data_IF_085530005601
#
_entry.id   IF_085530005601
#
_cell.length_a   1.000
_cell.length_b   1.000
_cell.length_c   1.000
_cell.angle_alpha   90.00
_cell.angle_beta   90.00
_cell.angle_gamma   90.00
#
_symmetry.space_group_name_H-M   'P 1'
#
loop_
_entity.id
_entity.type
_entity.pdbx_description
1 polymer ?
#
# COMPACT_ATOMS: atom_id res chain seq x y z
N UNK A 1 6.27 -7.70 19.04
CA UNK A 1 8.14 -7.48 18.54
C UNK A 1 7.37 -6.71 17.47
N UNK A 2 8.40 -5.85 17.32
CA UNK A 2 7.94 -5.15 15.65
C UNK A 2 9.45 -4.92 15.29
N UNK A 3 9.95 -5.39 14.02
CA UNK A 3 10.88 -4.95 12.48
C UNK A 3 11.25 -3.90 12.05
N UNK A 4 11.90 -3.25 12.61
CA UNK A 4 11.34 -1.51 12.00
C UNK A 4 12.57 -1.57 10.64
N UNK A 5 14.30 -1.81 11.29
CA UNK A 5 15.31 -1.45 10.34
C UNK A 5 15.93 -2.46 10.76
N UNK A 6 16.77 -2.59 9.81
CA UNK A 6 18.37 -3.70 9.49
C UNK A 6 19.11 -2.95 9.38
N UNK A 7 20.57 -3.37 9.17
CA UNK A 7 22.01 -3.11 8.87
C UNK A 7 22.67 -4.54 8.99
N UNK A 8 23.78 -4.32 7.89
CA UNK A 8 24.74 -5.35 7.74
C UNK A 8 25.65 -5.22 8.76
N UNK A 9 26.31 -6.86 9.08
CA UNK A 9 27.07 -6.63 10.28
C UNK A 9 28.33 -7.28 9.21
N UNK A 10 29.46 -6.69 9.22
CA UNK A 10 30.73 -7.39 8.53
C UNK A 10 31.20 -8.85 9.90
N UNK A 11 30.94 -9.89 9.04
CA UNK A 11 31.26 -11.15 9.68
C UNK A 11 32.90 -11.70 8.73
N UNK A 12 33.67 -11.92 9.42
CA UNK A 12 35.18 -12.82 9.44
C UNK A 12 34.81 -14.11 9.85
N UNK A 13 35.25 -15.00 8.92
CA UNK A 13 35.16 -16.88 9.35
C UNK A 13 33.69 -17.03 10.86
N UNK A 14 33.08 -16.42 10.44
CA UNK A 14 31.64 -16.94 11.51
C UNK A 14 31.58 -16.03 12.78
N UNK A 15 32.37 -15.03 12.97
CA UNK A 15 32.67 -14.27 14.25
C UNK A 15 32.34 -13.00 13.88
N UNK A 16 31.40 -12.26 14.65
CA UNK A 16 30.63 -11.02 14.38
C UNK A 16 31.75 -9.56 15.26
N UNK A 17 31.72 -9.26 14.88
CA UNK A 17 32.38 -8.02 15.20
C UNK A 17 31.79 -6.99 16.07
N UNK A 18 32.18 -7.82 17.51
CA UNK A 18 31.26 -7.12 18.63
C UNK A 18 31.74 -5.53 18.50
N UNK A 19 32.79 -5.00 18.37
CA UNK A 19 33.28 -3.49 18.23
C UNK A 19 32.34 -2.74 17.05
N UNK A 20 31.93 -2.97 15.98
CA UNK A 20 30.88 -2.65 15.12
C UNK A 20 29.71 -2.62 15.87
N UNK A 21 29.31 -3.87 16.08
CA UNK A 21 27.51 -3.96 16.82
C UNK A 21 27.58 -2.75 18.20
N UNK A 22 28.52 -2.75 18.59
CA UNK A 22 28.70 -1.71 19.76
C UNK A 22 28.21 -0.21 19.60
N UNK A 23 28.82 0.19 18.10
CA UNK A 23 28.49 1.20 17.95
C UNK A 23 27.45 1.44 17.75
N UNK A 24 26.53 0.74 16.83
CA UNK A 24 25.00 0.97 16.41
C UNK A 24 23.88 0.73 17.38
N UNK A 25 24.52 0.47 18.76
CA UNK A 25 22.94 -0.01 19.72
C UNK A 25 22.07 1.18 20.27
N UNK A 26 22.92 2.52 19.78
CA UNK A 26 21.48 3.13 19.63
C UNK A 26 19.86 3.01 19.60
N UNK A 27 19.70 1.61 18.54
CA UNK A 27 18.23 1.55 18.56
C UNK A 27 18.34 -0.20 19.09
N UNK A 28 16.98 -0.16 19.68
CA UNK A 28 17.20 -2.08 20.38
C UNK A 28 17.43 -2.82 19.28
N UNK A 29 18.36 -3.42 19.90
CA UNK A 29 18.53 -4.83 18.66
C UNK A 29 17.58 -6.02 19.40
N UNK A 30 16.74 -6.36 18.43
CA UNK A 30 16.01 -8.17 18.62
C UNK A 30 16.43 -9.07 17.86
N UNK A 31 17.54 -9.16 17.02
CA UNK A 31 17.77 -10.66 16.03
C UNK A 31 18.57 -9.93 14.95
N UNK A 32 18.60 -11.35 14.35
CA UNK A 32 19.60 -10.95 12.96
C UNK A 32 19.01 -11.71 11.92
N UNK A 33 19.53 -11.85 10.85
CA UNK A 33 19.15 -11.98 9.59
C UNK A 33 20.18 -12.75 8.80
N UNK A 34 19.50 -13.31 7.83
CA UNK A 34 20.71 -14.29 6.81
C UNK A 34 19.97 -14.52 5.77
N UNK A 35 20.84 -14.75 4.94
CA UNK A 35 20.42 -15.20 3.35
C UNK A 35 20.57 -16.51 3.14
N UNK A 36 19.82 -17.63 2.73
CA UNK A 36 19.53 -18.77 2.33
C UNK A 36 18.38 -19.48 2.18
N UNK A 37 18.02 -20.79 2.01
CA UNK A 37 16.93 -21.51 1.88
C UNK A 37 16.12 -21.91 3.22
N UNK A 38 17.26 -22.56 3.57
CA UNK A 38 16.70 -23.27 5.06
C UNK A 38 18.15 -23.11 6.12
N UNK A 39 17.36 -23.24 7.26
CA UNK A 39 17.79 -22.58 8.69
C UNK A 39 18.96 -23.85 8.23
N UNK A 40 20.20 -23.51 8.64
CA UNK A 40 21.75 -24.54 8.78
C UNK A 40 22.47 -24.38 10.51
N UNK A 41 22.98 -25.75 11.04
CA UNK A 41 23.58 -25.73 11.82
C UNK A 41 24.57 -24.47 12.33
N UNK A 42 25.37 -24.15 11.22
CA UNK A 42 26.09 -22.93 11.46
C UNK A 42 24.99 -21.49 12.23
N UNK A 43 23.55 -21.36 11.73
CA UNK A 43 23.53 -20.40 11.45
C UNK A 43 22.07 -20.77 13.10
N UNK A 44 22.57 -21.73 13.73
CA UNK A 44 22.29 -22.05 15.58
C UNK A 44 23.51 -21.58 16.38
N UNK A 45 24.65 -21.77 15.86
CA UNK A 45 25.96 -21.04 16.40
C UNK A 45 25.82 -19.70 16.00
N UNK A 46 25.22 -18.91 15.26
CA UNK A 46 25.38 -17.67 15.68
C UNK A 46 24.28 -17.16 16.16
N UNK A 47 23.31 -17.88 15.99
CA UNK A 47 21.83 -17.56 17.24
C UNK A 47 22.58 -17.22 18.46
N UNK A 48 23.08 -18.14 19.10
CA UNK A 48 23.61 -18.34 20.22
C UNK A 48 24.46 -17.32 20.70
N UNK A 49 25.63 -17.41 19.78
CA UNK A 49 26.14 -15.88 20.07
C UNK A 49 25.34 -14.65 19.88
N UNK A 50 24.85 -14.31 19.26
CA UNK A 50 23.61 -13.25 18.93
C UNK A 50 23.00 -13.54 20.32
N UNK A 51 22.31 -14.17 20.86
CA UNK A 51 21.51 -14.13 21.87
C UNK A 51 22.12 -13.82 23.34
N UNK A 52 23.38 -13.80 23.20
CA UNK A 52 24.40 -13.15 24.35
C UNK A 52 24.59 -11.60 24.12
N UNK A 53 24.75 -11.53 23.16
CA UNK A 53 24.88 -10.09 22.76
C UNK A 53 23.63 -8.98 22.78
N UNK A 54 22.72 -9.53 22.59
CA UNK A 54 21.12 -8.50 22.63
C UNK A 54 20.20 -9.04 24.10
N UNK A 55 20.38 -7.90 24.76
CA UNK A 55 19.51 -7.79 25.60
C UNK A 55 17.70 -8.28 25.52
N UNK A 56 17.24 -8.46 24.33
CA UNK A 56 16.10 -8.79 23.94
C UNK A 56 15.85 -10.46 24.40
N UNK A 57 15.14 -10.67 24.86
CA UNK A 57 15.18 -12.55 24.75
C UNK A 57 13.79 -12.99 24.72
N UNK A 58 12.73 -13.43 23.88
CA UNK A 58 13.60 -13.79 23.10
C UNK A 58 14.64 -13.58 22.02
N UNK A 59 15.57 -13.90 21.31
CA UNK A 59 16.10 -13.02 19.86
C UNK A 59 15.84 -13.80 18.90
N UNK A 60 15.36 -13.20 18.06
CA UNK A 60 14.86 -13.21 16.52
C UNK A 60 16.19 -13.82 15.66
N UNK A 61 15.64 -14.89 14.41
CA UNK A 61 16.07 -14.70 13.38
C UNK A 61 15.48 -15.03 12.18
N UNK A 62 15.82 -14.17 11.12
CA UNK A 62 14.84 -14.15 9.96
C UNK A 62 16.08 -14.96 8.62
N UNK A 63 15.25 -15.45 8.27
CA UNK A 63 15.92 -15.93 6.92
C UNK A 63 14.78 -15.67 5.64
N UNK A 64 16.27 -14.95 4.79
CA UNK A 64 15.55 -13.87 3.84
C UNK A 64 16.17 -15.60 2.26
N UNK A 65 15.10 -15.39 1.30
CA UNK A 65 15.63 -16.73 0.51
C UNK A 65 15.27 -15.35 -0.90
N UNK A 66 16.02 -15.03 -1.95
CA UNK A 66 16.04 -14.01 -3.13
C UNK A 66 15.67 -14.94 -3.88
N UNK A 67 15.99 -16.74 -3.95
CA UNK A 67 15.29 -17.22 -5.14
C UNK A 67 13.80 -17.62 -4.89
N UNK A 68 13.20 -16.53 -5.60
CA UNK A 68 11.91 -16.65 -5.34
C UNK A 68 11.29 -17.11 -7.06
N UNK A 69 10.06 -17.88 -6.52
CA UNK A 69 9.94 -18.40 -8.29
C UNK A 69 8.91 -16.77 -8.58
N UNK A 70 8.51 -16.64 -9.31
CA UNK A 70 7.46 -15.80 -10.43
C UNK A 70 6.03 -15.39 -9.99
N UNK A 71 5.82 -17.23 -9.18
CA UNK A 71 4.29 -17.60 -8.73
C UNK A 71 3.98 -17.44 -7.30
N UNK A 72 5.44 -17.46 -6.90
CA UNK A 72 5.84 -17.06 -5.09
C UNK A 72 4.35 -16.00 -4.48
N UNK A 73 3.39 -16.74 -3.62
CA UNK A 73 2.20 -16.28 -3.02
C UNK A 73 2.81 -15.61 -1.69
N UNK A 74 3.81 -15.94 -1.16
CA UNK A 74 4.26 -15.93 0.03
C UNK A 74 5.45 -14.86 -0.09
N UNK A 75 5.54 -14.13 1.21
CA UNK A 75 6.96 -13.20 1.09
C UNK A 75 8.36 -14.10 1.11
N UNK A 76 9.02 -13.76 0.77
CA UNK A 76 10.35 -14.36 0.35
C UNK A 76 11.28 -14.47 1.57
N UNK A 77 10.66 -14.42 3.26
CA UNK A 77 11.48 -14.86 4.59
C UNK A 77 10.49 -15.62 5.26
N UNK A 78 11.34 -16.55 6.13
CA UNK A 78 10.79 -16.88 6.93
C UNK A 78 11.62 -16.47 8.40
N UNK A 79 10.97 -16.09 9.78
CA UNK A 79 10.85 -15.89 11.24
C UNK A 79 11.04 -17.31 12.12
N UNK A 80 11.88 -17.04 12.99
CA UNK A 80 12.15 -17.90 13.75
C UNK A 80 12.74 -17.87 14.88
N UNK A 81 12.47 -18.37 16.14
CA UNK A 81 12.72 -18.54 17.70
C UNK A 81 13.66 -19.72 17.85
N UNK A 82 14.66 -19.49 18.68
CA UNK A 82 15.24 -20.81 19.62
C UNK A 82 14.38 -21.57 20.00
N UNK A 83 13.83 -22.90 20.07
CA UNK A 83 13.50 -23.65 21.13
C UNK A 83 13.88 -24.13 22.07
N UNK A 84 14.00 -23.54 23.61
CA UNK A 84 14.29 -23.59 24.33
C UNK A 84 14.09 -25.54 25.03
N UNK A 85 15.02 -26.11 24.48
CA UNK A 85 14.58 -27.37 24.77
C UNK A 85 15.02 -28.05 26.07
N UNK A 86 14.57 -28.72 27.11
CA UNK A 86 15.29 -29.02 28.53
C UNK A 86 16.31 -30.07 28.51
N UNK A 87 17.09 -30.23 27.61
CA UNK A 87 17.84 -31.65 27.14
C UNK A 87 19.38 -31.29 27.06
N UNK A 88 20.01 -32.09 27.44
CA UNK A 88 21.44 -32.18 27.67
C UNK A 88 21.56 -31.34 26.28
N UNK A 89 23.55 -30.76 26.30
CA UNK A 89 23.69 -29.89 25.05
C UNK A 89 23.73 -31.00 23.87
N UNK A 90 23.72 -32.18 23.57
CA UNK A 90 23.52 -32.98 21.99
C UNK A 90 22.28 -32.33 21.89
N UNK A 91 21.40 -31.79 22.06
CA UNK A 91 19.85 -31.93 22.08
C UNK A 91 19.62 -30.29 21.55
N UNK A 92 20.30 -29.44 21.91
CA UNK A 92 20.40 -28.26 21.91
C UNK A 92 20.71 -27.36 20.23
N UNK A 93 21.35 -28.22 19.44
CA UNK A 93 21.22 -27.76 18.13
C UNK A 93 20.15 -28.16 17.32
N UNK A 94 19.60 -26.71 17.16
CA UNK A 94 19.05 -26.72 15.67
C UNK A 94 17.62 -26.74 15.63
N UNK A 95 16.97 -26.29 16.83
CA UNK A 95 15.41 -26.60 16.67
C UNK A 95 14.76 -25.12 16.56
N UNK A 96 14.99 -24.40 15.42
CA UNK A 96 14.00 -23.11 15.31
C UNK A 96 12.74 -23.40 15.16
N UNK A 97 12.16 -22.73 16.06
CA UNK A 97 10.17 -23.01 15.67
C UNK A 97 10.29 -21.66 14.85
N UNK A 98 9.29 -21.91 13.70
CA UNK A 98 8.74 -21.15 12.64
C UNK A 98 7.62 -19.84 13.29
N UNK A 99 7.20 -18.98 13.02
CA UNK A 99 7.32 -17.53 13.91
C UNK A 99 5.68 -17.59 12.46
N UNK A 100 4.60 -17.30 12.61
CA UNK A 100 3.99 -16.91 11.88
C UNK A 100 3.85 -15.24 12.48
N UNK A 101 4.19 -14.48 10.75
CA UNK A 101 4.78 -12.84 10.98
C UNK A 101 3.66 -11.93 10.10
N UNK A 102 3.05 -11.04 10.05
CA UNK A 102 2.42 -10.38 9.80
C UNK A 102 3.27 -8.93 9.01
N UNK A 103 3.26 -8.54 8.23
CA UNK A 103 3.89 -7.24 7.33
C UNK A 103 2.93 -6.15 7.48
N UNK A 104 3.14 -5.18 8.43
CA UNK A 104 2.24 -4.27 8.67
C UNK A 104 3.53 -2.98 8.17
N UNK A 105 2.33 -2.13 7.33
CA UNK A 105 2.79 -0.76 6.52
C UNK A 105 2.44 0.35 7.28
N UNK A 106 3.37 1.50 7.55
CA UNK A 106 2.37 2.41 7.98
C UNK A 106 2.20 3.42 6.87
N UNK A 107 1.42 4.00 7.45
CA UNK A 107 0.17 5.17 6.00
C UNK A 107 1.39 5.95 4.75
N UNK A 108 2.46 6.60 5.48
CA UNK A 108 3.26 7.21 4.53
C UNK A 108 4.17 5.51 4.15
N UNK A 109 4.90 4.66 4.55
CA UNK A 109 5.37 3.51 4.15
C UNK A 109 4.61 3.00 2.64
N UNK A 110 2.83 2.69 3.29
CA UNK A 110 1.87 1.85 2.38
C UNK A 110 1.97 3.14 0.98
N UNK A 111 1.59 4.31 1.12
CA UNK A 111 2.19 4.99 -0.30
C UNK A 111 2.90 5.06 -0.77
N UNK A 112 4.68 4.83 -0.17
CA UNK A 112 5.48 5.04 -0.86
C UNK A 112 5.65 3.80 -1.66
N UNK A 113 5.36 3.01 -1.22
CA UNK A 113 5.10 1.21 -1.81
C UNK A 113 4.31 1.38 -3.12
N UNK A 114 3.47 1.52 -2.31
CA UNK A 114 2.20 1.54 -3.49
C UNK A 114 2.40 2.19 -4.81
N UNK A 115 3.63 3.68 -4.67
CA UNK A 115 4.04 4.25 -6.12
C UNK A 115 4.71 3.67 -6.66
N UNK A 116 5.77 2.88 -6.19
CA UNK A 116 6.90 2.10 -6.84
C UNK A 116 6.32 0.62 -6.97
N UNK A 117 5.57 0.27 -7.10
CA UNK A 117 4.64 -0.97 -7.30
C UNK A 117 3.97 -0.81 -8.79
N UNK A 118 3.57 0.64 -8.73
CA UNK A 118 2.93 1.41 -9.85
C UNK A 118 3.27 1.84 -10.95
N UNK A 119 4.70 2.02 -10.46
CA UNK A 119 5.45 3.18 -11.28
C UNK A 119 6.03 2.15 -12.47
N UNK A 120 5.67 0.65 -12.19
CA UNK A 120 6.12 -0.53 -13.36
C UNK A 120 4.91 -1.09 -13.79
N UNK A 121 3.90 -0.03 -14.05
CA UNK A 121 2.42 -0.33 -14.96
C UNK A 121 2.34 0.86 -15.47
N UNK A 122 3.10 1.08 -16.45
CA UNK A 122 2.15 2.32 -17.33
C UNK A 122 1.93 3.48 -17.20
N UNK A 123 2.41 5.05 -17.30
CA UNK A 123 2.44 6.25 -17.40
C UNK A 123 1.06 6.92 -17.70
N UNK A 124 0.35 5.86 -18.52
CA UNK A 124 -0.90 6.28 -19.04
C UNK A 124 -2.31 5.80 -18.51
N UNK A 125 -2.57 5.37 -17.87
CA UNK A 125 -4.10 5.30 -17.54
C UNK A 125 -4.78 5.78 -16.08
N UNK A 126 -5.70 5.93 -16.47
CA UNK A 126 -6.98 6.28 -15.25
C UNK A 126 -6.91 5.63 -13.78
N UNK A 127 -5.77 5.31 -13.11
CA UNK A 127 -5.03 3.82 -12.56
C UNK A 127 -5.66 3.59 -11.59
N UNK A 128 -6.77 4.40 -11.13
CA UNK A 128 -6.84 4.12 -9.49
C UNK A 128 -8.17 3.31 -9.63
N UNK A 129 -9.49 3.09 -10.49
CA UNK A 129 -9.78 2.13 -11.08
C UNK A 129 -9.89 0.86 -11.36
N UNK A 130 -8.92 0.66 -12.14
CA UNK A 130 -8.35 -0.44 -12.46
C UNK A 130 -7.55 -0.87 -11.74
N UNK A 131 -6.54 -0.47 -10.94
CA UNK A 131 -6.31 -0.96 -9.89
C UNK A 131 -7.17 -1.34 -8.83
N UNK A 132 -7.81 -1.10 -8.30
CA UNK A 132 -9.19 -1.22 -7.22
C UNK A 132 -10.10 -2.18 -8.03
N UNK A 133 -10.49 -2.43 -9.56
CA UNK A 133 -10.72 -3.78 -10.12
C UNK A 133 -9.93 -5.00 -9.73
N UNK A 134 -8.44 -4.76 -9.98
CA UNK A 134 -7.66 -6.02 -10.44
C UNK A 134 -6.99 -6.42 -8.38
N UNK A 135 -7.57 -5.41 -7.69
CA UNK A 135 -7.03 -5.81 -6.37
C UNK A 135 -8.62 -6.90 -5.74
N UNK A 136 -9.69 -6.28 -6.46
CA UNK A 136 -10.92 -7.01 -5.99
C UNK A 136 -10.74 -8.41 -6.48
N UNK A 137 -10.44 -8.62 -8.11
CA UNK A 137 -10.24 -9.69 -8.48
C UNK A 137 -9.45 -10.70 -8.12
N UNK A 138 -8.20 -9.98 -7.37
CA UNK A 138 -7.23 -10.79 -6.98
C UNK A 138 -7.31 -11.46 -6.10
N UNK A 139 -8.40 -11.07 -4.85
CA UNK A 139 -8.96 -11.27 -4.09
C UNK A 139 -9.97 -12.49 -3.82
N UNK A 140 -10.74 -12.32 -5.19
CA UNK A 140 -11.61 -13.25 -6.03
C UNK A 140 -10.95 -14.42 -5.76
N UNK A 141 -9.64 -14.45 -6.69
CA UNK A 141 -9.30 -15.75 -6.79
C UNK A 141 -8.59 -16.69 -6.10
N UNK A 142 -8.01 -15.55 -5.25
CA UNK A 142 -7.65 -15.97 -3.83
C UNK A 142 -8.34 -16.91 -3.17
N UNK A 143 -9.45 -16.23 -2.73
CA UNK A 143 -10.30 -17.17 -2.03
C UNK A 143 -10.83 -18.19 -2.91
N UNK A 144 -11.34 -18.31 -4.16
CA UNK A 144 -11.69 -19.19 -4.84
C UNK A 144 -10.39 -20.51 -4.69
N UNK A 145 -9.32 -20.17 -4.74
CA UNK A 145 -8.29 -21.11 -4.90
C UNK A 145 -8.09 -21.56 -3.07
N UNK A 146 -8.47 -21.03 -2.30
CA UNK A 146 -8.63 -22.01 -1.41
C UNK A 146 -9.43 -22.73 -0.72
N UNK A 147 -11.26 -21.98 -1.78
CA UNK A 147 -12.27 -23.12 -1.31
C UNK A 147 -12.08 -24.03 -2.43
N UNK A 148 -11.49 -24.43 -3.36
CA UNK A 148 -10.92 -25.07 -4.20
C UNK A 148 -9.80 -26.06 -3.58
N UNK A 149 -8.75 -26.17 -2.47
CA UNK A 149 -8.31 -26.97 -1.97
C UNK A 149 -9.20 -27.60 -0.88
N UNK A 150 -10.27 -26.88 -0.06
CA UNK A 150 -11.02 -27.41 0.99
C UNK A 150 -11.84 -28.84 -0.14
N UNK A 151 -12.26 -27.86 -1.80
CA UNK A 151 -13.15 -28.92 -2.08
C UNK A 151 -12.37 -29.96 -2.13
N UNK A 152 -11.06 -30.20 -2.92
CA UNK A 152 -9.98 -31.76 -3.57
C UNK A 152 -10.36 -32.56 -2.07
N UNK A 153 -9.87 -31.40 -0.66
CA UNK A 153 -9.30 -32.61 0.29
C UNK A 153 -10.72 -33.43 0.82
N UNK A 154 -12.17 -32.67 1.02
CA UNK A 154 -13.21 -33.23 1.02
C UNK A 154 -13.82 -34.76 -0.04
N UNK A 155 -13.18 -34.39 -1.41
CA UNK A 155 -13.66 -35.11 -1.99
C UNK A 155 -12.82 -36.51 -2.31
N UNK A 156 -11.43 -36.44 -1.98
CA UNK A 156 -9.84 -37.20 -1.66
C UNK A 156 -10.94 -38.14 -0.39
N UNK A 157 -10.85 -37.40 0.43
CA UNK A 157 -11.63 -38.19 2.12
C UNK A 157 -12.76 -39.01 1.42
N UNK A 158 -14.04 -38.80 0.90
CA UNK A 158 -15.08 -39.37 0.26
C UNK A 158 -14.58 -40.51 -0.43
N UNK A 159 -13.54 -40.19 -1.78
CA UNK A 159 -12.73 -41.72 -2.68
C UNK A 159 -11.87 -42.50 -1.33
N UNK A 160 -11.78 -41.94 -0.26
CA UNK A 160 -10.85 -43.24 0.65
C UNK A 160 -9.45 -42.90 0.07
N UNK A 161 -9.07 -41.70 -0.60
CA UNK A 161 -7.21 -41.68 -0.96
C UNK A 161 -6.83 -40.83 -0.18
N UNK A 162 -6.95 -40.39 0.74
CA UNK A 162 -6.90 -39.31 1.94
C UNK A 162 -7.27 -39.28 3.17
N UNK A 163 -6.49 -39.68 4.50
CA UNK A 163 -7.55 -40.20 5.63
C UNK A 163 -7.79 -39.52 6.73
N UNK A 164 -9.10 -39.82 7.10
CA UNK A 164 -10.71 -38.83 6.98
C UNK A 164 -9.75 -38.04 8.82
N UNK A 165 -9.52 -36.54 8.18
CA UNK A 165 -9.15 -35.82 9.92
C UNK A 165 -10.90 -35.35 10.46
N UNK A 166 -11.13 -36.10 11.55
CA UNK A 166 -12.32 -35.56 12.55
C UNK A 166 -12.50 -34.15 12.08
N UNK A 167 -10.92 -33.14 12.74
CA UNK A 167 -11.25 -32.11 13.37
C UNK A 167 -11.31 -31.60 12.41
N UNK A 168 -10.37 -31.44 10.88
CA UNK A 168 -10.59 -30.22 9.50
C UNK A 168 -12.03 -30.77 9.33
N UNK A 169 -12.87 -32.19 8.85
CA UNK A 169 -13.85 -32.31 8.63
C UNK A 169 -15.04 -31.29 9.23
N UNK A 170 -14.98 -31.32 10.90
CA UNK A 170 -15.88 -30.92 11.64
C UNK A 170 -15.82 -29.15 11.26
N UNK A 171 -14.83 -28.65 11.00
CA UNK A 171 -14.15 -27.13 10.85
C UNK A 171 -15.35 -26.84 9.14
N UNK A 172 -14.72 -27.55 8.10
CA UNK A 172 -15.53 -27.65 7.39
C UNK A 172 -16.98 -27.47 7.23
N UNK A 173 -17.51 -28.54 8.10
CA UNK A 173 -19.11 -28.34 8.24
C UNK A 173 -19.82 -27.08 9.05
N UNK A 174 -18.70 -26.55 9.66
CA UNK A 174 -19.56 -25.53 10.68
C UNK A 174 -19.33 -23.93 9.67
N UNK A 175 -18.15 -24.14 8.99
CA UNK A 175 -17.89 -23.24 7.31
C UNK A 175 -18.54 -23.35 6.61
N UNK A 176 -19.49 -24.54 6.94
CA UNK A 176 -21.09 -24.49 5.54
C UNK A 176 -21.68 -23.91 6.13
N UNK A 177 -22.01 -24.16 7.63
CA UNK A 177 -23.52 -23.62 8.67
C UNK A 177 -23.23 -22.08 8.84
N UNK A 178 -22.09 -21.79 8.86
CA UNK A 178 -22.54 -20.21 8.47
C UNK A 178 -22.52 -19.09 7.64
N UNK A 179 -22.70 -19.98 6.22
CA UNK A 179 -23.55 -19.78 5.21
C UNK A 179 -24.72 -19.87 5.40
N UNK A 180 -25.57 -18.90 5.32
CA UNK A 180 -25.67 -17.32 4.81
C UNK A 180 -25.28 -16.32 6.04
N UNK A 181 -24.20 -15.47 5.95
CA UNK A 181 -23.77 -15.00 7.68
C UNK A 181 -24.62 -14.09 8.06
N UNK A 182 -25.59 -13.35 7.06
CA UNK A 182 -26.95 -12.16 7.07
C UNK A 182 -28.20 -12.40 6.19
N UNK A 183 -29.30 -12.29 7.28
CA UNK A 183 -30.56 -12.60 6.97
C UNK A 183 -30.91 -11.37 5.38
N UNK A 184 -31.40 -12.13 4.57
CA UNK A 184 -31.43 -11.07 3.24
C UNK A 184 -32.50 -10.14 3.42
N UNK A 185 -33.52 -9.89 4.57
CA UNK A 185 -34.47 -8.48 4.24
C UNK A 185 -34.06 -7.63 4.97
N UNK A 186 -33.46 -7.69 5.76
CA UNK A 186 -32.53 -6.23 6.64
C UNK A 186 -31.19 -5.95 5.69
N UNK A 187 -30.23 -6.95 5.71
CA UNK A 187 -29.62 -6.51 4.41
C UNK A 187 -30.15 -5.78 3.66
N UNK A 188 -30.81 -6.12 3.02
CA UNK A 188 -30.97 -6.11 1.55
C UNK A 188 -31.35 -4.35 1.58
N UNK A 189 -32.39 -4.37 2.69
CA UNK A 189 -33.19 -3.03 2.61
C UNK A 189 -32.03 -1.37 3.19
N UNK A 190 -31.00 -2.16 3.93
CA UNK A 190 -29.42 -1.50 4.73
C UNK A 190 -28.94 -1.01 2.91
N UNK A 191 -28.45 -1.80 2.14
CA UNK A 191 -28.03 -2.51 1.11
C UNK A 191 -27.92 -1.00 0.16
N UNK A 192 -29.82 -1.34 -0.33
CA UNK A 192 -30.53 -0.26 -0.55
C UNK A 192 -30.48 1.19 -0.43
N UNK A 193 -30.29 1.33 0.91
CA UNK A 193 -30.68 2.77 1.49
C UNK A 193 -28.67 3.66 1.24
N UNK A 194 -27.98 2.63 1.29
CA UNK A 194 -26.47 3.05 1.32
C UNK A 194 -26.48 2.75 -0.68
N UNK A 195 -26.50 2.30 -1.10
CA UNK A 195 -27.01 2.15 -2.84
C UNK A 195 -27.22 3.53 -3.68
N UNK A 196 -28.70 3.96 -2.70
CA UNK A 196 -29.18 5.52 -3.31
C UNK A 196 -28.19 6.30 -2.75
N UNK A 197 -28.02 6.74 -1.80
CA UNK A 197 -26.77 7.45 -1.34
C UNK A 197 -25.79 7.65 -1.81
N UNK A 198 -25.09 6.65 -2.04
CA UNK A 198 -24.07 6.41 -2.83
C UNK A 198 -23.96 7.39 -4.46
N UNK A 199 -25.50 6.78 -4.90
CA UNK A 199 -26.06 7.00 -6.19
C UNK A 199 -26.64 8.50 -6.11
N UNK A 200 -27.05 8.57 -5.41
CA UNK A 200 -27.04 10.83 -5.11
C UNK A 200 -25.94 11.61 -5.40
N UNK A 201 -24.89 10.89 -4.75
CA UNK A 201 -23.71 11.40 -4.59
C UNK A 201 -23.04 11.96 -5.28
N UNK A 202 -22.96 10.68 -6.39
CA UNK A 202 -22.33 10.68 -7.76
C UNK A 202 -23.15 11.55 -8.55
N UNK A 203 -23.94 11.22 -8.41
CA UNK A 203 -24.65 12.48 -9.67
C UNK A 203 -24.04 13.49 -9.32
N UNK A 204 -24.79 14.10 -7.95
CA UNK A 204 -24.21 15.44 -7.35
C UNK A 204 -23.03 15.87 -8.05
N UNK A 205 -21.99 15.13 -7.80
CA UNK A 205 -20.90 15.29 -8.32
C UNK A 205 -20.27 15.26 -9.78
N UNK A 206 -20.90 14.36 -10.32
CA UNK A 206 -21.35 14.64 -11.82
C UNK A 206 -21.97 16.13 -12.61
N UNK A 207 -22.98 16.18 -12.15
CA UNK A 207 -23.35 17.95 -11.91
C UNK A 207 -22.88 18.79 -11.78
N UNK A 208 -21.80 18.37 -10.80
CA UNK A 208 -20.89 20.24 -10.53
C UNK A 208 -19.66 20.24 -11.51
N UNK A 209 -19.46 18.55 -12.01
CA UNK A 209 -18.53 18.46 -13.16
C UNK A 209 -19.00 19.46 -14.37
N UNK A 210 -20.21 18.42 -14.69
CA UNK A 210 -20.62 19.13 -16.13
C UNK A 210 -20.55 20.86 -15.44
N UNK A 211 -20.98 20.95 -14.69
CA UNK A 211 -21.27 22.95 -14.25
C UNK A 211 -19.60 23.63 -14.53
N UNK A 212 -19.24 23.31 -14.05
CA UNK A 212 -17.40 23.72 -14.24
C UNK A 212 -16.74 23.48 -15.72
N UNK A 213 -17.52 22.29 -16.68
CA UNK A 213 -16.75 22.06 -17.93
C UNK A 213 -17.78 23.24 -18.07
N UNK A 214 -18.95 23.62 -18.04
CA UNK A 214 -19.67 24.81 -19.27
C UNK A 214 -19.15 25.80 -18.53
N UNK A 215 -18.44 26.29 -17.16
CA UNK A 215 -17.95 27.39 -17.09
C UNK A 215 -16.88 27.92 -17.71
N UNK A 216 -15.90 26.60 -17.67
CA UNK A 216 -14.65 27.05 -18.52
C UNK A 216 -15.20 27.23 -19.87
N UNK A 217 -15.89 26.22 -20.49
CA UNK A 217 -16.11 26.54 -21.83
C UNK A 217 -16.68 28.35 -22.31
N UNK A 218 -17.31 28.77 -20.77
CA UNK A 218 -17.73 29.95 -21.23
C UNK A 218 -16.75 30.87 -21.25
N UNK A 219 -15.90 30.92 -20.62
CA UNK A 219 -14.70 31.61 -20.11
C UNK A 219 -13.70 31.59 -21.47
N UNK A 220 -13.71 30.23 -21.76
CA UNK A 220 -13.15 30.39 -23.38
C UNK A 220 -13.42 31.24 -24.02
N UNK A 221 -14.70 30.66 -24.86
CA UNK A 221 -15.91 31.52 -25.25
C UNK A 221 -15.90 32.46 -25.46
N UNK A 222 -15.81 33.77 -24.09
CA UNK A 222 -15.85 35.09 -23.73
C UNK A 222 -14.12 35.76 -24.07
N UNK A 223 -13.11 34.68 -23.54
CA UNK A 223 -11.93 34.91 -24.45
C UNK A 223 -11.66 35.17 -26.12
N UNK A 224 -12.58 34.11 -26.79
CA UNK A 224 -12.20 34.17 -28.18
C UNK A 224 -13.14 35.32 -29.11
N UNK A 225 -14.30 35.61 -28.22
CA UNK A 225 -15.57 36.53 -28.61
C UNK A 225 -15.55 37.38 -27.57
N UNK A 226 -14.83 38.29 -27.46
CA UNK A 226 -14.41 39.31 -26.38
C UNK A 226 -15.89 40.27 -26.71
N UNK A 227 -16.70 40.22 -25.97
CA UNK A 227 -17.73 41.07 -26.35
C UNK A 227 -17.47 42.62 -27.00
N UNK A 228 -18.03 42.86 -28.31
CA UNK A 228 -18.17 43.80 -29.22
C UNK A 228 -18.07 45.14 -27.72
N UNK A 229 -16.70 45.91 -27.48
CA UNK A 229 -16.95 46.97 -27.11
C UNK A 229 -18.15 47.62 -27.64
N UNK A 230 -19.28 48.06 -27.46
CA UNK A 230 -20.60 49.21 -27.90
C UNK A 230 -19.32 50.46 -27.78
N UNK A 231 -18.54 50.80 -29.23
CA UNK A 231 -18.04 52.26 -29.49
C UNK A 231 -19.56 52.82 -29.95
N UNK A 232 -20.15 53.06 -28.80
CA UNK A 232 -20.89 54.49 -29.14
C UNK A 232 -20.27 55.81 -29.52
N UNK A 233 -19.72 55.82 -30.61
CA UNK A 233 -19.16 57.04 -31.31
C UNK A 233 -19.91 57.93 -31.35
N UNK A 234 -20.21 58.51 -29.98
CA UNK A 234 -20.76 59.91 -29.78
C UNK A 234 -19.88 61.24 -30.62
N UNK A 235 -19.73 60.87 -32.44
CA UNK A 235 -19.58 62.11 -33.14
C UNK A 235 -20.70 62.88 -33.30
N UNK A 236 -20.79 63.87 -32.15
CA UNK A 236 -21.69 65.27 -32.28
C UNK A 236 -20.45 66.09 -32.72
N UNK A 237 -20.85 66.23 -33.76
CA UNK A 237 -20.31 66.90 -34.75
C UNK A 237 -20.68 68.50 -34.79
N UNK A 238 -19.94 69.47 -33.92
CA UNK A 238 -19.84 70.71 -34.24
C UNK A 238 -18.63 71.45 -34.52
N UNK A 239 -19.06 72.07 -35.45
CA UNK A 239 -18.36 73.24 -36.30
C UNK A 239 -16.91 73.65 -35.97
N UNK A 240 -15.97 74.01 -36.67
CA UNK A 240 -14.70 74.73 -36.68
C UNK A 240 -15.03 76.10 -36.85
N UNK A 241 -14.69 77.38 -35.94
CA UNK A 241 -14.37 78.37 -35.81
C UNK A 241 -13.17 79.19 -35.19
N UNK A 242 -11.96 79.14 -35.71
CA UNK A 242 -11.40 80.36 -35.64
C UNK A 242 -11.01 81.04 -33.77
N UNK A 243 -9.56 81.06 -33.59
CA UNK A 243 -9.20 81.92 -32.70
C UNK A 243 -8.17 81.56 -31.28
N UNK A 244 -7.01 82.04 -31.60
CA UNK A 244 -6.47 82.69 -30.20
C UNK A 244 -5.36 81.58 -29.30
N UNK A 245 -4.14 81.88 -29.78
CA UNK A 245 -3.20 81.47 -29.68
C UNK A 245 -2.72 82.43 -28.08
N UNK A 246 -2.07 81.50 -27.13
CA UNK A 246 -1.42 81.84 -25.95
C UNK A 246 -0.85 80.96 -25.10
N UNK A 247 0.68 80.44 -24.78
CA UNK A 247 1.40 80.19 -23.71
C UNK A 247 0.61 78.85 -22.31
N UNK A 248 1.50 78.27 -22.43
CA UNK A 248 0.98 77.59 -20.92
C UNK A 248 1.68 76.95 -20.64
N UNK A 249 3.13 76.97 -19.89
CA UNK A 249 4.17 75.36 -19.57
C UNK A 249 3.36 74.77 -18.07
N UNK A 250 4.25 73.61 -18.60
CA UNK A 250 3.88 72.59 -16.98
C UNK A 250 4.37 71.13 -17.38
N UNK A 251 5.61 70.45 -17.67
CA UNK A 251 6.25 70.23 -16.56
C UNK A 251 6.35 68.54 -16.14
N UNK A 252 6.90 67.92 -16.48
CA UNK A 252 7.89 66.42 -15.68
C UNK A 252 6.83 66.12 -14.41
N UNK A 253 6.70 64.82 -14.57
CA UNK A 253 7.08 63.21 -13.81
C UNK A 253 6.06 62.41 -13.42
N UNK A 254 6.51 61.02 -14.20
CA UNK A 254 7.33 60.05 -13.19
C UNK A 254 6.75 59.51 -12.29
N UNK A 255 6.18 58.61 -11.93
CA UNK A 255 6.86 57.58 -11.91
C UNK A 255 5.73 56.07 -11.02
N UNK A 256 6.94 54.90 -12.05
CA UNK A 256 6.43 53.62 -12.00
C UNK A 256 6.93 53.48 -10.31
N UNK A 257 6.03 52.17 -10.10
CA UNK A 257 6.67 50.94 -9.04
C UNK A 257 5.29 50.01 -8.49
N UNK A 258 5.50 48.44 -9.18
CA UNK A 258 5.89 47.59 -8.33
C UNK A 258 4.16 47.37 -8.04
#
# INVERSE_FOLDING_TARGET
>A
MSIVNSFELPSSDGSIDEGFFRTRRDQSVIGWYTVGNKPTAADSAVHAHVSELVDASPSIFLLFNPDIQDDAKQLPFAVFESALTDGTEADKAGKFVQLEVGVEAGEAERIAVDDVANESASDSDPSGQIASLSRQRNAIAMLHDRVRVIQQYVSAVVAGIAPADHEILRQCAALVATLPVMDGSEFNKELRTEYNDTQMVSYLTTLLGQLNTLSSVTDKHWALHPPQSEDMGMKHGLNPKMGGQLFGSGRRRGTSRR
#
